data_IF_421552864698
#
_entry.id   IF_421552864698
#
_cell.length_a   1.000
_cell.length_b   1.000
_cell.length_c   1.000
_cell.angle_alpha   90.00
_cell.angle_beta   90.00
_cell.angle_gamma   90.00
#
_symmetry.space_group_name_H-M   'P 1'
#
loop_
_entity.id
_entity.type
_entity.pdbx_description
1 polymer ?
#
# COMPACT_ATOMS: atom_id res chain seq x y z
N UNK A 1 -4.76 7.24 19.31
CA UNK A 1 -5.30 8.59 19.37
C UNK A 1 -6.69 8.76 18.32
N UNK A 2 -7.00 9.96 18.42
CA UNK A 2 -8.16 10.16 17.60
C UNK A 2 -7.58 10.64 16.31
N UNK A 3 -8.93 10.41 15.15
CA UNK A 3 -8.88 10.75 13.70
C UNK A 3 -7.79 11.93 13.88
N UNK A 4 -8.37 13.61 13.91
CA UNK A 4 -7.73 14.78 14.14
C UNK A 4 -6.18 14.79 14.55
N UNK A 5 -6.16 13.91 15.24
CA UNK A 5 -4.87 14.17 15.87
C UNK A 5 -3.58 13.38 15.15
N UNK A 6 -4.15 11.83 14.42
CA UNK A 6 -3.33 11.18 13.65
C UNK A 6 -3.64 12.06 12.39
N UNK A 7 -4.29 12.79 11.84
CA UNK A 7 -3.55 13.83 10.61
C UNK A 7 -3.15 14.31 10.35
N UNK A 8 -3.14 15.19 11.39
CA UNK A 8 -1.82 16.14 11.76
C UNK A 8 -0.49 15.61 12.11
N UNK A 9 -0.54 14.35 12.71
CA UNK A 9 0.80 13.79 12.94
C UNK A 9 1.44 13.23 11.59
N UNK A 10 0.34 12.46 10.84
CA UNK A 10 0.70 11.94 9.65
C UNK A 10 0.94 12.75 8.60
N UNK A 11 0.57 13.42 8.36
CA UNK A 11 0.83 14.79 7.35
C UNK A 11 1.92 15.02 7.62
N UNK A 12 3.21 15.92 8.55
CA UNK A 12 4.16 15.68 8.69
C UNK A 12 5.16 14.69 8.44
N UNK A 13 4.63 13.54 8.69
CA UNK A 13 5.63 12.21 8.73
C UNK A 13 5.36 11.83 7.19
N UNK A 14 4.23 12.04 6.55
CA UNK A 14 4.00 11.82 5.45
C UNK A 14 5.32 12.51 4.24
N UNK A 15 5.28 13.66 4.57
CA UNK A 15 6.37 14.84 3.86
C UNK A 15 7.84 14.24 4.01
N UNK A 16 8.34 13.90 5.36
CA UNK A 16 9.29 12.88 5.14
C UNK A 16 9.89 12.12 4.72
N UNK A 17 8.96 11.22 4.80
CA UNK A 17 9.20 9.76 4.54
C UNK A 17 9.17 10.26 2.75
N UNK A 18 8.40 10.43 2.14
CA UNK A 18 8.41 10.87 0.98
C UNK A 18 9.97 11.73 0.11
N UNK A 19 10.19 12.52 1.40
CA UNK A 19 11.78 13.05 0.92
C UNK A 19 12.52 12.54 0.83
N UNK A 20 12.71 11.21 2.34
CA UNK A 20 13.75 10.24 2.30
C UNK A 20 13.72 9.06 1.46
N UNK A 21 12.51 8.88 0.40
CA UNK A 21 12.24 7.93 -0.31
C UNK A 21 13.11 8.40 -1.81
N UNK A 22 12.59 9.75 -2.06
CA UNK A 22 13.22 10.85 -3.10
C UNK A 22 14.65 11.19 -2.89
N UNK A 23 15.34 10.69 -1.74
CA UNK A 23 16.81 10.18 -1.62
C UNK A 23 17.56 9.32 -1.51
N UNK A 24 16.63 8.15 -1.70
CA UNK A 24 17.14 6.65 -1.81
C UNK A 24 17.31 6.19 -3.50
N UNK A 25 17.79 5.45 -3.25
CA UNK A 25 18.18 4.45 -4.83
C UNK A 25 16.89 3.86 -5.00
N UNK A 26 16.16 3.70 -3.93
CA UNK A 26 15.25 2.49 -4.06
C UNK A 26 14.26 2.73 -4.89
N UNK A 27 13.51 1.30 -5.93
CA UNK A 27 12.44 1.51 -7.38
C UNK A 27 11.19 0.79 -5.92
N UNK A 28 10.01 1.01 -6.80
CA UNK A 28 8.71 1.03 -6.37
C UNK A 28 7.66 0.91 -7.23
N UNK A 29 6.92 -0.19 -7.44
CA UNK A 29 5.82 -0.30 -8.14
C UNK A 29 4.77 -1.03 -7.54
N UNK A 30 3.42 0.13 -7.35
CA UNK A 30 2.12 -0.26 -6.88
C UNK A 30 1.62 -1.23 -8.03
N UNK A 31 0.65 -1.89 -7.46
CA UNK A 31 -0.26 -2.49 -7.98
C UNK A 31 -1.96 -2.61 -6.54
N UNK A 32 -2.68 -1.16 -6.95
CA UNK A 32 -3.25 -1.00 -5.75
C UNK A 32 -4.58 -0.75 -6.02
N UNK A 33 -5.69 -1.81 -5.36
CA UNK A 33 -7.14 -2.37 -5.60
C UNK A 33 -7.88 -1.75 -4.26
N UNK A 34 -8.71 -0.57 -4.89
CA UNK A 34 -10.08 -0.07 -3.91
C UNK A 34 -9.01 0.67 -3.26
N UNK A 35 -7.94 1.33 -2.78
CA UNK A 35 -7.65 2.31 -2.16
C UNK A 35 -6.05 2.78 -2.63
N UNK A 36 -5.76 3.78 -1.50
CA UNK A 36 -4.54 4.03 -1.72
C UNK A 36 -4.12 5.39 -2.86
N UNK A 37 -5.17 5.85 -2.68
CA UNK A 37 -5.59 7.30 -3.86
C UNK A 37 -4.10 8.57 -2.82
N UNK A 38 -4.57 8.29 -1.53
CA UNK A 38 -3.73 9.70 -0.99
C UNK A 38 -1.99 9.02 -1.18
N UNK A 39 -1.67 7.99 -1.15
CA UNK A 39 -0.62 7.31 -1.33
C UNK A 39 0.04 7.83 -2.82
N UNK A 40 -0.84 7.80 -3.85
CA UNK A 40 -0.08 8.18 -5.17
C UNK A 40 -0.03 9.47 -5.15
N UNK A 41 -1.12 10.34 -4.84
CA UNK A 41 -0.87 11.78 -4.98
C UNK A 41 0.47 12.10 -4.12
N UNK A 42 1.01 11.53 -3.17
CA UNK A 42 2.09 12.28 -2.24
C UNK A 42 3.09 11.77 -3.00
N UNK A 43 3.30 10.58 -3.89
CA UNK A 43 4.32 10.21 -4.66
C UNK A 43 4.74 11.44 -5.52
N UNK A 44 3.00 11.31 -6.64
CA UNK A 44 3.31 11.95 -7.76
C UNK A 44 3.24 13.77 -7.46
N UNK A 45 2.91 14.27 -6.64
CA UNK A 45 3.39 15.48 -6.29
C UNK A 45 4.91 15.63 -5.89
N UNK A 46 5.80 15.04 -5.55
CA UNK A 46 7.43 14.90 -5.61
C UNK A 46 7.94 15.03 -6.49
N UNK A 47 8.73 16.29 -7.24
CA UNK A 47 9.13 16.72 -8.28
C UNK A 47 10.48 15.28 -7.84
N UNK A 48 11.14 14.99 -9.19
CA UNK A 48 11.65 13.77 -9.21
C UNK A 48 11.77 12.31 -8.80
N UNK A 49 10.01 12.07 -8.46
CA UNK A 49 9.85 10.91 -7.64
C UNK A 49 10.31 10.11 -9.19
N UNK A 50 9.96 10.25 -10.32
CA UNK A 50 9.88 9.39 -11.75
C UNK A 50 11.31 8.46 -11.40
N UNK A 51 12.62 8.74 -10.96
CA UNK A 51 13.62 7.63 -10.20
C UNK A 51 13.36 6.64 -8.84
N UNK A 52 12.35 6.86 -7.84
CA UNK A 52 12.12 5.93 -7.66
C UNK A 52 10.74 5.07 -7.30
N UNK A 53 9.67 5.47 -8.26
CA UNK A 53 8.57 4.86 -8.79
C UNK A 53 8.55 4.35 -10.04
N UNK A 54 8.34 2.76 -11.09
CA UNK A 54 8.33 2.74 -11.50
C UNK A 54 7.51 2.69 -12.41
N UNK A 55 5.88 2.59 -11.57
CA UNK A 55 4.78 2.12 -11.91
C UNK A 55 3.66 2.17 -10.82
N UNK A 56 2.41 2.06 -11.52
CA UNK A 56 1.30 2.04 -10.59
C UNK A 56 0.23 2.13 -11.54
N UNK A 57 -0.34 0.85 -10.65
CA UNK A 57 -1.77 -0.23 -11.47
C UNK A 57 -2.80 0.21 -10.85
N UNK A 58 -3.75 0.43 -11.00
CA UNK A 58 -5.10 0.69 -10.32
C UNK A 58 -6.35 0.31 -10.37
N UNK A 59 -5.89 -1.09 -10.97
CA UNK A 59 -7.55 -1.47 -11.92
C UNK A 59 -8.35 -1.71 -11.05
N UNK A 60 -9.93 -0.83 -11.44
CA UNK A 60 -10.60 -1.10 -10.58
C UNK A 60 -11.98 -1.83 -10.19
N UNK A 61 -11.93 -2.00 -11.61
CA UNK A 61 -13.58 -3.05 -11.91
C UNK A 61 -13.23 -4.55 -11.83
N UNK A 62 -13.87 -5.43 -11.91
CA UNK A 62 -13.66 -6.83 -11.16
C UNK A 62 -13.22 -7.52 -12.78
N UNK A 63 -13.32 -6.94 -13.86
CA UNK A 63 -13.46 -7.14 -14.99
C UNK A 63 -11.90 -6.97 -15.58
N UNK A 64 -11.50 -5.42 -14.82
CA UNK A 64 -10.28 -4.78 -15.35
C UNK A 64 -8.73 -5.89 -14.20
N UNK A 65 -9.37 -6.10 -12.73
CA UNK A 65 -8.80 -6.95 -11.92
C UNK A 65 -8.26 -8.22 -12.65
N UNK A 66 -9.98 -8.82 -13.23
CA UNK A 66 -9.32 -10.22 -13.85
C UNK A 66 -8.17 -9.92 -14.87
N UNK A 67 -8.48 -8.97 -15.59
CA UNK A 67 -7.75 -8.95 -17.18
C UNK A 67 -6.02 -8.81 -16.27
N UNK A 68 -5.79 -7.78 -15.92
CA UNK A 68 -4.61 -7.37 -15.04
C UNK A 68 -3.85 -8.41 -14.18
N UNK A 69 -4.40 -9.52 -13.44
CA UNK A 69 -4.07 -10.22 -12.59
C UNK A 69 -4.26 -11.96 -12.63
N UNK A 70 -4.67 -11.93 -14.12
CA UNK A 70 -4.65 -13.87 -14.20
C UNK A 70 -6.01 -13.91 -13.08
N UNK A 71 -6.39 -13.77 -12.22
CA UNK A 71 -6.79 -14.19 -11.09
C UNK A 71 -8.33 -14.11 -10.59
N UNK A 72 -8.87 -15.35 -10.67
CA UNK A 72 -10.48 -15.38 -10.84
C UNK A 72 -10.48 -15.72 -9.66
N UNK A 73 -11.45 -15.00 -8.63
CA UNK A 73 -12.16 -15.17 -7.47
C UNK A 73 -12.87 -14.34 -7.34
N UNK A 74 -14.17 -14.99 -5.86
CA UNK A 74 -15.46 -14.70 -5.50
C UNK A 74 -15.09 -13.30 -4.71
N UNK A 75 -14.13 -12.92 -4.32
CA UNK A 75 -13.47 -11.50 -3.74
C UNK A 75 -12.06 -11.72 -3.37
N UNK A 76 -11.64 -10.35 -4.32
CA UNK A 76 -10.18 -9.59 -4.49
C UNK A 76 -9.66 -8.88 -2.99
N UNK A 77 -10.19 -9.20 -1.99
CA UNK A 77 -9.67 -8.36 -0.48
C UNK A 77 -9.38 -9.59 -0.11
N UNK A 78 -8.15 -10.14 -0.07
CA UNK A 78 -7.19 -11.35 0.54
C UNK A 78 -5.86 -10.84 0.03
N UNK A 79 -5.39 -12.07 0.91
CA UNK A 79 -3.70 -11.73 0.85
C UNK A 79 -3.20 -12.68 0.01
N UNK A 80 -3.73 -13.59 -0.44
CA UNK A 80 -3.49 -14.48 -2.07
C UNK A 80 -3.22 -13.76 -3.23
N UNK A 81 -4.51 -12.84 -3.19
CA UNK A 81 -4.48 -12.09 -4.29
C UNK A 81 -2.70 -10.93 -4.17
N UNK A 82 -2.81 -10.40 -3.23
CA UNK A 82 -1.78 -9.69 -3.05
C UNK A 82 -0.60 -9.56 -3.09
N UNK A 83 -0.17 -11.20 -2.38
CA UNK A 83 1.44 -11.67 -2.36
C UNK A 83 1.40 -11.96 -4.24
N UNK A 84 0.69 -12.94 -4.62
CA UNK A 84 0.61 -13.15 -6.11
C UNK A 84 1.14 -11.51 -7.29
N UNK A 85 0.36 -11.16 -6.82
CA UNK A 85 0.25 -9.88 -7.55
C UNK A 85 1.49 -9.08 -7.29
N UNK A 86 2.34 -9.08 -5.78
CA UNK A 86 3.26 -8.39 -5.89
C UNK A 86 4.68 -9.14 -6.52
N UNK A 87 4.16 -10.48 -5.98
CA UNK A 87 5.53 -10.97 -6.72
C UNK A 87 6.18 -11.08 -8.39
N UNK A 88 4.59 -11.40 -8.90
CA UNK A 88 4.52 -11.43 -10.38
C UNK A 88 5.19 -9.81 -11.25
N UNK A 89 4.58 -8.92 -10.43
CA UNK A 89 5.27 -7.55 -10.93
C UNK A 89 6.72 -7.34 -10.46
N UNK A 90 6.78 -8.03 -9.07
CA UNK A 90 8.34 -7.82 -9.18
C UNK A 90 9.07 -8.69 -10.61
N UNK A 91 8.54 -9.89 -11.08
CA UNK A 91 9.52 -10.85 -12.04
C UNK A 91 9.19 -9.86 -13.24
N UNK A 92 8.64 -9.44 -13.17
CA UNK A 92 8.11 -8.64 -14.46
C UNK A 92 8.94 -7.94 -14.65
N UNK A 93 9.36 -6.65 -13.51
CA UNK A 93 10.10 -5.45 -13.68
C UNK A 93 11.76 -6.20 -13.57
N UNK A 94 11.98 -6.95 -12.51
CA UNK A 94 13.56 -7.23 -12.22
C UNK A 94 13.90 -7.72 -13.69
N UNK A 95 13.32 -7.91 -14.66
CA UNK A 95 14.12 -8.66 -15.94
C UNK A 95 13.85 -7.54 -16.91
N UNK A 96 13.44 -6.00 -16.53
CA UNK A 96 13.84 -5.38 -17.40
C UNK A 96 14.47 -4.03 -16.75
N UNK A 97 14.97 -3.90 -15.26
CA UNK A 97 15.92 -3.68 -14.83
C UNK A 97 17.51 -3.70 -14.69
N UNK A 98 18.03 -3.01 -14.75
CA UNK A 98 19.62 -3.87 -14.16
C UNK A 98 19.79 -4.41 -13.20
N UNK A 99 20.98 -5.26 -12.88
CA UNK A 99 20.95 -6.28 -11.75
C UNK A 99 20.88 -6.03 -10.35
N UNK A 100 20.91 -4.79 -10.20
CA UNK A 100 21.77 -4.00 -8.74
C UNK A 100 20.85 -2.62 -8.43
N UNK A 101 19.81 -2.73 -9.10
CA UNK A 101 18.12 -1.73 -8.55
C UNK A 101 17.38 -2.55 -7.19
N UNK A 102 17.63 -1.80 -5.90
CA UNK A 102 16.73 -2.33 -5.34
C UNK A 102 15.14 -2.18 -5.17
N UNK A 103 14.76 -3.06 -5.46
CA UNK A 103 13.55 -3.06 -6.07
C UNK A 103 12.39 -3.45 -5.26
N UNK A 104 11.52 -2.77 -5.00
CA UNK A 104 10.05 -3.21 -3.91
C UNK A 104 8.93 -3.56 -4.42
N UNK A 105 8.17 -4.32 -4.67
CA UNK A 105 6.98 -4.72 -5.58
C UNK A 105 5.75 -4.73 -4.36
N UNK A 106 4.51 -3.87 -4.13
CA UNK A 106 4.06 -3.83 -3.18
C UNK A 106 2.52 -4.30 -3.84
N UNK A 107 1.73 -4.74 -3.04
CA UNK A 107 -0.04 -4.77 -4.13
C UNK A 107 -0.38 -4.67 -2.46
N UNK A 108 -2.02 -4.00 -3.03
CA UNK A 108 -2.47 -3.25 -2.15
C UNK A 108 -4.06 -3.65 -2.44
N UNK A 109 -4.85 -4.42 -1.83
CA UNK A 109 -6.27 -4.80 -1.73
C UNK A 109 -7.21 -4.27 -0.63
N UNK A 110 -7.99 -3.97 -1.05
CA UNK A 110 -8.92 -3.08 0.51
C UNK A 110 -10.50 -3.00 0.01
N UNK A 111 -11.33 -3.47 1.15
CA UNK A 111 -12.39 -3.11 1.14
C UNK A 111 -12.92 -1.81 2.08
N UNK A 112 -13.19 -0.30 1.32
CA UNK A 112 -13.43 0.52 1.74
C UNK A 112 -14.66 0.38 2.84
N UNK A 113 -15.63 1.24 3.10
CA UNK A 113 -16.90 1.18 4.01
C UNK A 113 -17.72 2.23 1.95
N UNK A 114 -18.63 1.83 2.16
CA UNK A 114 -19.86 1.97 1.02
C UNK A 114 -20.62 1.92 1.41
N UNK A 115 -22.21 2.75 0.82
CA UNK A 115 -23.15 2.83 1.28
C UNK A 115 -24.29 1.05 0.98
N UNK A 116 -23.11 0.25 -0.65
CA UNK A 116 -23.66 -0.85 -0.76
C UNK A 116 -23.90 -1.83 0.41
N UNK A 117 -24.48 -3.40 0.66
CA UNK A 117 -24.42 -4.24 1.49
C UNK A 117 -22.53 -4.89 0.48
N UNK A 118 -21.77 -5.11 1.57
CA UNK A 118 -20.77 -5.92 1.37
C UNK A 118 -20.62 -6.95 2.07
N UNK A 119 -19.53 -8.05 1.53
CA UNK A 119 -19.27 -9.65 1.68
C UNK A 119 -18.05 -9.84 2.59
N UNK A 120 -16.93 -8.23 2.64
CA UNK A 120 -16.21 -8.41 3.65
C UNK A 120 -16.33 -7.20 4.47
N UNK A 121 -16.03 -7.11 5.45
CA UNK A 121 -15.34 -5.84 6.23
C UNK A 121 -14.29 -5.05 5.96
N UNK A 122 -14.14 -4.12 6.73
CA UNK A 122 -13.62 -3.07 6.95
C UNK A 122 -12.10 -3.29 6.44
N UNK A 123 -11.10 -3.13 5.39
CA UNK A 123 -9.89 -2.88 6.03
C UNK A 123 -8.87 -3.48 4.53
N UNK A 124 -8.19 -3.27 4.60
CA UNK A 124 -7.26 -3.63 3.58
C UNK A 124 -5.91 -5.44 4.24
N UNK A 125 -5.86 -5.97 2.64
CA UNK A 125 -4.52 -6.61 2.79
C UNK A 125 -3.43 -6.14 1.63
N UNK A 126 -2.31 -6.50 2.36
CA UNK A 126 -0.68 -5.63 2.14
C UNK A 126 0.41 -6.40 1.48
N UNK A 127 1.19 -6.94 0.55
CA UNK A 127 1.96 -7.60 0.73
C UNK A 127 3.41 -6.89 0.10
N UNK A 128 4.20 -6.96 0.28
CA UNK A 128 5.31 -6.10 -0.50
C UNK A 128 6.32 -7.58 -0.42
N UNK A 129 7.19 -7.46 -2.05
CA UNK A 129 7.90 -8.21 -1.95
C UNK A 129 9.52 -7.69 -3.03
N UNK A 130 10.61 -7.96 -2.27
CA UNK A 130 12.06 -7.44 -2.72
C UNK A 130 12.82 -8.16 -3.65
N UNK A 131 12.05 -9.65 -4.00
CA UNK A 131 13.19 -10.96 -4.91
C UNK A 131 13.55 -11.64 -3.54
N UNK A 132 13.70 -11.39 -2.38
CA UNK A 132 14.17 -12.40 -1.15
C UNK A 132 13.01 -12.61 -0.20
N UNK A 133 12.35 -11.87 0.02
CA UNK A 133 11.53 -11.98 0.85
C UNK A 133 9.97 -11.26 0.70
N UNK A 134 8.89 -11.51 1.15
CA UNK A 134 7.45 -11.22 0.91
C UNK A 134 6.70 -11.14 2.46
N UNK A 135 6.66 -9.81 2.58
CA UNK A 135 5.78 -9.74 3.71
C UNK A 135 3.97 -9.31 3.91
N UNK A 136 3.55 -9.97 4.29
CA UNK A 136 2.17 -9.71 4.24
C UNK A 136 1.46 -8.72 5.31
N UNK A 137 1.04 -8.27 5.48
CA UNK A 137 0.49 -6.94 6.23
C UNK A 137 -0.99 -7.14 6.30
N UNK A 138 -2.18 -6.71 7.07
CA UNK A 138 -3.79 -6.79 7.23
C UNK A 138 -3.51 -4.90 8.16
N UNK A 139 -4.32 -4.27 7.70
CA UNK A 139 -5.08 -2.96 8.33
C UNK A 139 -6.60 -3.52 8.79
N UNK A 140 -7.23 -3.19 10.05
CA UNK A 140 -8.64 -3.79 9.67
C UNK A 140 -8.84 -2.44 10.78
N UNK A 141 -10.28 -1.96 9.87
CA UNK A 141 -11.33 -1.25 11.09
C UNK A 141 -11.94 -1.90 12.15
N UNK A 142 -12.15 -1.46 13.33
CA UNK A 142 -12.55 -2.38 14.34
C UNK A 142 -13.86 -1.65 14.62
N UNK A 143 -14.43 -0.73 14.14
CA UNK A 143 -15.59 0.36 13.89
C UNK A 143 -15.83 1.09 13.36
N UNK A 144 -17.39 1.17 12.93
CA UNK A 144 -18.03 1.82 11.47
C UNK A 144 -17.56 3.52 11.69
N UNK A 145 -16.55 4.01 12.31
CA UNK A 145 -16.27 5.67 12.81
C UNK A 145 -15.64 5.96 11.23
N UNK A 146 -14.94 5.32 10.41
CA UNK A 146 -14.32 5.92 9.47
C UNK A 146 -15.11 6.23 8.11
N UNK A 147 -14.96 7.36 8.08
CA UNK A 147 -15.60 7.49 6.51
C UNK A 147 -14.72 6.98 5.31
N UNK A 148 -15.24 6.53 4.40
CA UNK A 148 -14.43 6.24 3.01
C UNK A 148 -12.92 6.49 2.77
N UNK A 149 -13.11 7.82 3.23
CA UNK A 149 -11.94 8.79 2.88
C UNK A 149 -11.11 8.77 3.73
N UNK A 150 -11.40 8.24 4.83
CA UNK A 150 -10.41 8.31 6.15
C UNK A 150 -9.53 7.00 6.18
N UNK A 151 -10.55 5.95 5.80
CA UNK A 151 -10.12 5.05 5.35
C UNK A 151 -8.85 4.66 4.60
N UNK A 152 -8.74 5.05 3.13
CA UNK A 152 -8.03 5.35 2.15
C UNK A 152 -7.13 6.47 2.36
N UNK A 153 -6.99 7.13 3.80
CA UNK A 153 -5.98 7.69 3.86
C UNK A 153 -5.17 6.90 5.09
N UNK A 154 -6.09 6.12 5.73
CA UNK A 154 -5.10 5.57 6.84
C UNK A 154 -4.66 4.59 5.84
N UNK A 155 -5.25 3.54 5.33
CA UNK A 155 -4.30 2.57 4.55
C UNK A 155 -3.10 3.29 3.78
N UNK A 156 -3.18 4.30 2.96
CA UNK A 156 -2.31 5.26 2.00
C UNK A 156 -0.90 5.47 3.21
N UNK A 157 -0.97 5.98 4.38
CA UNK A 157 -0.43 6.11 5.69
C UNK A 157 0.73 4.92 5.73
N UNK A 158 -0.65 3.68 5.84
CA UNK A 158 -0.08 2.13 6.56
C UNK A 158 1.04 1.82 5.28
N UNK A 159 0.48 1.94 4.55
CA UNK A 159 1.83 1.33 3.08
C UNK A 159 3.00 2.41 3.09
N UNK A 160 2.94 3.93 3.54
CA UNK A 160 4.23 4.37 3.48
C UNK A 160 5.11 4.20 4.78
N UNK A 161 4.61 4.00 5.76
CA UNK A 161 5.27 2.89 7.31
C UNK A 161 5.85 2.17 6.34
N UNK A 162 5.11 0.93 6.25
CA UNK A 162 5.64 -0.13 6.00
C UNK A 162 7.05 0.17 4.80
N UNK A 163 6.79 1.23 3.89
CA UNK A 163 8.19 1.45 3.05
C UNK A 163 8.54 1.59 3.71
N UNK A 164 8.69 2.76 4.88
CA UNK A 164 9.64 3.15 5.40
C UNK A 164 10.62 1.89 6.11
N UNK A 165 9.63 1.32 6.92
CA UNK A 165 10.32 -0.36 8.14
C UNK A 165 11.34 -1.04 6.67
N UNK A 166 10.90 -1.26 5.71
CA UNK A 166 11.39 -2.23 4.67
C UNK A 166 12.59 -1.81 4.05
N UNK A 167 12.45 -0.37 4.17
CA UNK A 167 13.26 0.57 3.43
C UNK A 167 15.10 0.58 4.78
N UNK A 168 14.98 0.17 5.52
CA UNK A 168 15.83 0.60 7.44
C UNK A 168 16.10 1.72 7.33
N UNK A 169 15.08 2.93 7.13
CA UNK A 169 14.80 4.28 7.56
C UNK A 169 14.28 4.34 8.58
N UNK A 170 15.09 4.48 9.39
CA UNK A 170 15.09 4.93 10.99
C UNK A 170 13.50 4.18 11.37
N UNK A 171 13.84 3.11 12.58
CA UNK A 171 13.00 2.46 12.47
C UNK A 171 12.17 2.91 13.76
N UNK A 172 10.96 3.70 13.42
CA UNK A 172 9.75 3.90 14.84
C UNK A 172 8.95 1.97 14.55
N UNK A 173 8.35 1.45 15.29
CA UNK A 173 7.78 0.02 15.05
C UNK A 173 6.67 0.88 14.12
N UNK A 174 6.07 -0.16 13.69
CA UNK A 174 4.50 -0.65 12.44
C UNK A 174 3.85 -0.57 13.56
N UNK A 175 3.25 0.91 13.79
CA UNK A 175 1.80 1.01 14.72
C UNK A 175 1.54 2.67 14.06
N UNK A 176 0.43 2.23 13.81
CA UNK A 176 -0.23 3.33 13.15
C UNK A 176 -1.02 4.34 14.80
N UNK A 177 -0.98 3.96 16.01
CA UNK A 177 -1.18 4.53 16.96
C UNK A 177 -2.60 5.33 17.01
N UNK A 178 -3.77 5.07 15.96
CA UNK A 178 -5.13 5.13 15.93
C UNK A 178 -6.22 4.44 16.46
N UNK A 179 -7.05 5.36 17.41
CA UNK A 179 -8.13 4.23 18.02
C UNK A 179 -8.80 3.36 17.21
N UNK A 180 -9.26 2.25 17.30
CA UNK A 180 -10.01 1.28 16.12
C UNK A 180 -9.54 0.89 14.88
N UNK A 181 -8.02 1.11 14.60
CA UNK A 181 -7.42 0.66 13.65
C UNK A 181 -6.55 -0.25 14.40
N UNK A 182 -5.99 -1.22 13.45
CA UNK A 182 -4.97 -2.46 13.60
C UNK A 182 -4.03 -2.39 12.31
N UNK A 183 -2.53 -2.04 12.41
CA UNK A 183 -1.77 -2.84 11.68
C UNK A 183 -1.04 -3.63 12.06
N UNK A 184 -1.23 -5.11 11.67
CA UNK A 184 -0.31 -6.88 11.72
C UNK A 184 -0.28 -7.18 10.36
N UNK A 185 1.46 -7.31 10.94
CA UNK A 185 1.97 -8.43 10.18
C UNK A 185 1.31 -10.00 10.36
N UNK A 186 1.43 -10.17 8.92
CA UNK A 186 0.02 -11.89 8.43
C UNK A 186 0.91 -12.82 7.59
#
# INVERSE_FOLDING_TARGET
>A
MKYDQFYNVSKKETEAIIQEINFSDKKFIFSLFGSCQRLVKWFLDKEGISKNLIGIYMPYSRKAINDYTQFHSSSYVNSLLTSKVSKDKYDDFSLLNSSNDDLMSIAVSSSLKTKKHKRSDDGSYISTYNGNQSINYRIEFMADEFSRTQQDFIISFGVLKIIQLNNSLNFSSLDLDLDNVSLVSI
#
